data_IF_269256687143
#
_entry.id   IF_269256687143
#
_cell.length_a   1.000
_cell.length_b   1.000
_cell.length_c   1.000
_cell.angle_alpha   90.00
_cell.angle_beta   90.00
_cell.angle_gamma   90.00
#
_symmetry.space_group_name_H-M   'P 1'
#
loop_
_entity.id
_entity.type
_entity.pdbx_description
1 polymer ?
#
# COMPACT_ATOMS: atom_id res chain seq x y z
N UNK A 1 6.92 9.97 5.80
CA UNK A 1 8.28 10.24 5.20
C UNK A 1 7.85 10.66 3.60
N UNK A 2 7.48 9.91 3.36
CA UNK A 2 7.31 9.42 1.16
C UNK A 2 6.60 10.84 0.93
N UNK A 3 5.75 11.65 1.36
CA UNK A 3 4.64 12.80 0.88
C UNK A 3 5.61 13.43 0.89
N UNK A 4 6.49 14.25 2.04
CA UNK A 4 6.94 15.64 1.89
C UNK A 4 8.64 15.25 1.65
N UNK A 5 9.01 13.99 1.03
CA UNK A 5 10.25 14.01 0.94
C UNK A 5 10.16 14.00 -0.70
N UNK A 6 8.85 14.07 -1.17
CA UNK A 6 8.30 13.73 -2.56
C UNK A 6 8.70 15.03 -2.99
N UNK A 7 8.10 16.01 -2.30
CA UNK A 7 7.95 17.42 -2.77
C UNK A 7 9.02 18.35 -3.19
N UNK A 8 10.11 17.50 -2.90
CA UNK A 8 11.69 18.03 -2.85
C UNK A 8 12.38 17.55 -4.19
N UNK A 9 11.88 15.84 -4.58
CA UNK A 9 12.21 15.35 -5.60
C UNK A 9 11.81 15.26 -7.15
N UNK A 10 12.59 15.50 -8.31
CA UNK A 10 12.30 16.07 -9.33
C UNK A 10 11.62 14.73 -9.65
N UNK A 11 11.32 14.88 -11.38
CA UNK A 11 10.85 13.84 -12.09
C UNK A 11 11.56 12.37 -12.34
N UNK A 12 11.03 11.31 -12.54
CA UNK A 12 11.73 10.46 -12.46
C UNK A 12 11.95 9.33 -13.64
N UNK A 13 12.59 8.15 -14.11
CA UNK A 13 12.54 7.83 -15.14
C UNK A 13 10.93 6.34 -15.31
N UNK A 14 10.62 6.14 -14.57
CA UNK A 14 9.30 5.38 -14.00
C UNK A 14 8.07 6.16 -14.84
N UNK A 15 8.39 7.45 -14.90
CA UNK A 15 7.48 8.22 -15.03
C UNK A 15 6.74 9.19 -13.83
N UNK A 16 6.65 8.87 -12.66
CA UNK A 16 6.66 9.88 -11.78
C UNK A 16 6.93 11.31 -11.57
N UNK A 17 6.10 12.08 -11.48
CA UNK A 17 6.05 13.15 -11.66
C UNK A 17 6.81 14.80 -10.62
N UNK A 18 7.25 15.53 -10.93
CA UNK A 18 8.44 16.26 -10.21
C UNK A 18 7.45 16.55 -8.80
N UNK A 19 7.57 16.76 -7.21
CA UNK A 19 6.73 17.20 -6.61
C UNK A 19 5.79 16.33 -5.82
N UNK A 20 5.60 15.09 -6.41
CA UNK A 20 4.73 14.50 -6.29
C UNK A 20 5.13 13.54 -5.05
N UNK A 21 4.36 12.88 -4.40
CA UNK A 21 4.85 11.86 -3.26
C UNK A 21 5.91 10.84 -4.05
N UNK A 22 6.82 10.06 -3.24
CA UNK A 22 7.81 8.83 -3.22
C UNK A 22 6.82 7.51 -2.71
N UNK A 23 6.94 6.10 -3.66
CA UNK A 23 6.36 5.55 -3.10
C UNK A 23 6.49 5.35 -1.65
N UNK A 24 4.82 4.86 -1.29
CA UNK A 24 4.68 4.48 0.22
C UNK A 24 5.41 3.41 0.79
N UNK A 25 6.51 3.58 0.09
CA UNK A 25 7.53 1.83 1.01
C UNK A 25 8.49 1.79 -0.06
N UNK A 26 9.52 0.95 0.60
CA UNK A 26 10.98 1.10 -0.06
C UNK A 26 10.75 -0.04 -0.99
N UNK A 27 9.85 -0.95 -0.88
CA UNK A 27 9.44 -1.72 -2.09
C UNK A 27 8.54 -1.93 -2.90
N UNK A 28 7.76 -1.11 -2.22
CA UNK A 28 5.89 -0.70 -2.95
C UNK A 28 6.27 0.39 -4.24
N UNK A 29 5.51 0.00 -5.28
CA UNK A 29 5.25 0.36 -6.65
C UNK A 29 5.50 2.02 -6.57
N UNK A 30 5.86 2.58 -7.52
CA UNK A 30 4.94 3.66 -7.63
C UNK A 30 3.48 4.55 -8.30
N UNK A 31 3.04 4.76 -7.85
CA UNK A 31 1.89 5.36 -7.57
C UNK A 31 0.74 4.89 -9.41
N UNK A 32 0.30 4.17 -9.43
CA UNK A 32 -0.15 3.60 -10.82
C UNK A 32 0.40 2.63 -11.99
N UNK A 33 1.48 2.02 -11.46
CA UNK A 33 2.30 1.10 -11.84
C UNK A 33 2.12 -0.33 -11.32
N UNK A 34 1.51 -1.10 -10.64
CA UNK A 34 1.03 -1.88 -10.23
C UNK A 34 0.04 -2.58 -10.77
N UNK A 35 0.21 -2.58 -11.87
CA UNK A 35 -1.37 -2.28 -12.69
C UNK A 35 -2.22 -3.83 -13.25
N UNK A 36 -1.06 -4.72 -12.95
CA UNK A 36 -1.25 -6.13 -12.91
C UNK A 36 -1.63 -6.84 -11.96
N UNK A 37 -2.26 -6.39 -11.27
CA UNK A 37 -2.39 -7.68 -9.72
C UNK A 37 -1.20 -7.63 -8.56
N UNK A 38 -1.76 -8.01 -7.38
CA UNK A 38 -0.98 -8.29 -6.40
C UNK A 38 0.41 -9.35 -6.46
N UNK A 39 -0.05 -10.19 -7.28
CA UNK A 39 1.00 -11.48 -7.48
C UNK A 39 1.76 -11.13 -8.55
N UNK A 40 1.31 -10.40 -9.49
CA UNK A 40 2.52 -9.26 -10.35
C UNK A 40 3.10 -8.31 -9.46
N UNK A 41 2.85 -7.90 -8.50
CA UNK A 41 3.53 -7.39 -7.55
C UNK A 41 5.03 -7.69 -6.67
N UNK A 42 4.49 -8.93 -6.07
CA UNK A 42 5.02 -9.99 -5.64
C UNK A 42 6.00 -10.42 -6.38
N UNK A 43 5.91 -10.87 -7.77
CA UNK A 43 6.82 -11.28 -8.39
C UNK A 43 8.21 -10.18 -9.10
N UNK A 44 7.53 -8.93 -9.27
CA UNK A 44 8.27 -7.74 -9.30
C UNK A 44 9.28 -8.02 -8.29
N UNK A 45 8.66 -7.66 -6.79
CA UNK A 45 10.06 -7.48 -5.74
C UNK A 45 10.86 -8.34 -5.71
N UNK A 46 10.32 -9.99 -5.53
CA UNK A 46 11.10 -10.73 -5.47
C UNK A 46 12.44 -11.03 -6.22
N UNK A 47 12.63 -10.00 -7.20
CA UNK A 47 13.66 -9.88 -7.98
C UNK A 47 14.78 -8.78 -7.90
N UNK A 48 14.37 -8.05 -6.79
CA UNK A 48 15.15 -7.05 -5.45
C UNK A 48 16.03 -8.05 -5.39
N UNK A 49 17.38 -8.17 -5.07
CA UNK A 49 18.03 -8.64 -3.93
C UNK A 49 18.29 -8.03 -2.60
N UNK A 50 17.20 -8.72 -1.80
CA UNK A 50 17.13 -8.42 -0.44
C UNK A 50 18.59 -8.79 0.36
N UNK A 51 19.67 -9.16 0.07
CA UNK A 51 20.76 -9.60 0.78
C UNK A 51 21.71 -8.99 1.59
N UNK A 52 21.42 -7.26 0.65
CA UNK A 52 22.09 -5.87 1.42
C UNK A 52 20.84 -5.16 2.03
N UNK A 53 19.31 -5.67 2.25
CA UNK A 53 18.73 -5.13 2.94
C UNK A 53 18.56 -5.29 4.57
N UNK A 54 19.30 -5.17 5.35
CA UNK A 54 19.70 -5.69 6.75
C UNK A 54 18.36 -4.97 7.81
N UNK A 55 17.88 -4.26 7.19
CA UNK A 55 16.76 -3.67 8.23
C UNK A 55 15.23 -4.00 7.03
N UNK A 56 15.65 -4.75 6.42
CA UNK A 56 14.18 -4.55 5.64
C UNK A 56 13.71 -3.61 4.64
N UNK A 57 12.80 -3.97 3.92
CA UNK A 57 11.63 -2.81 3.08
C UNK A 57 10.21 -3.29 3.16
N UNK A 58 9.98 -1.88 3.40
CA UNK A 58 8.29 -2.05 3.14
C UNK A 58 7.23 -2.32 1.88
N UNK A 59 7.03 -3.29 1.96
CA UNK A 59 5.86 -3.15 0.85
C UNK A 59 4.21 -3.11 1.62
N UNK A 60 3.63 -2.34 0.97
CA UNK A 60 2.43 -1.72 1.35
C UNK A 60 1.32 -2.32 0.25
N UNK A 61 0.22 -3.16 0.46
CA UNK A 61 -0.85 -3.37 -0.38
C UNK A 61 -2.35 -3.30 0.08
N UNK A 62 -2.84 -2.58 -0.70
CA UNK A 62 -4.31 -2.36 -0.01
C UNK A 62 -5.51 -3.65 -0.68
N UNK A 63 -6.52 -3.92 -0.08
CA UNK A 63 -7.26 -5.22 -1.06
C UNK A 63 -9.03 -4.74 0.05
N UNK A 64 -9.83 -4.76 -1.08
CA UNK A 64 -11.18 -4.28 -0.95
C UNK A 64 -11.37 -5.40 0.53
N UNK A 65 -12.42 -4.96 1.49
CA UNK A 65 -12.53 -6.19 2.62
C UNK A 65 -13.82 -7.15 1.67
N UNK A 66 -14.84 -7.03 0.55
CA UNK A 66 -15.01 -7.39 -0.10
C UNK A 66 -14.24 -8.74 -0.53
N UNK A 67 -13.22 -8.74 -0.71
CA UNK A 67 -12.26 -10.14 -1.44
C UNK A 67 -12.42 -11.34 0.02
N UNK A 68 -12.23 -11.05 1.16
CA UNK A 68 -12.24 -11.67 2.33
C UNK A 68 -13.59 -11.98 3.05
N UNK A 69 -14.65 -12.02 1.89
CA UNK A 69 -16.12 -11.99 2.37
C UNK A 69 -16.31 -13.73 2.38
N UNK A 70 -15.88 -14.12 1.20
CA UNK A 70 -15.71 -15.62 1.03
C UNK A 70 -15.01 -16.63 1.19
N UNK A 71 -15.24 -18.21 1.42
CA UNK A 71 -13.65 -19.13 1.51
C UNK A 71 -12.90 -18.51 -0.11
N UNK A 72 -13.35 -19.08 -0.67
CA UNK A 72 -12.44 -18.79 -2.11
C UNK A 72 -11.54 -17.65 -1.98
N UNK A 73 -12.06 -16.17 -1.49
CA UNK A 73 -11.13 -15.28 -0.99
C UNK A 73 -10.18 -15.39 -0.52
N UNK A 74 -10.39 -16.13 0.97
CA UNK A 74 -9.37 -16.29 1.95
C UNK A 74 -8.52 -17.78 1.62
N UNK A 75 -8.66 -18.21 0.54
CA UNK A 75 -7.70 -19.45 0.07
C UNK A 75 -6.98 -18.74 -0.87
N UNK A 76 -7.36 -18.01 -1.80
CA UNK A 76 -6.75 -17.33 -2.77
C UNK A 76 -5.60 -16.52 -2.02
N UNK A 77 -5.56 -15.89 -0.52
CA UNK A 77 -5.10 -15.21 -0.35
C UNK A 77 -3.86 -15.87 0.76
N UNK A 78 -4.07 -17.16 1.42
CA UNK A 78 -3.33 -18.20 1.97
C UNK A 78 -2.16 -18.34 1.22
N UNK A 79 -2.82 -18.45 -0.40
CA UNK A 79 -2.16 -19.08 -1.38
C UNK A 79 -0.81 -18.13 -1.90
N UNK A 80 -1.89 -16.55 -1.98
CA UNK A 80 -0.76 -15.56 -1.90
C UNK A 80 0.38 -15.22 -1.22
N UNK A 81 0.04 -15.31 0.40
CA UNK A 81 1.23 -15.74 1.71
C UNK A 81 2.00 -16.21 1.32
N UNK A 82 1.47 -17.52 1.06
CA UNK A 82 2.54 -18.71 0.72
C UNK A 82 3.37 -18.84 -0.46
N UNK A 83 3.15 -17.74 -1.77
CA UNK A 83 4.10 -17.16 -2.80
C UNK A 83 4.95 -16.14 -1.91
N UNK A 84 4.37 -14.89 -1.48
CA UNK A 84 5.20 -14.39 -0.38
C UNK A 84 6.10 -15.24 0.27
N UNK A 85 6.09 -16.24 0.81
CA UNK A 85 6.88 -16.69 1.73
C UNK A 85 8.14 -17.49 0.99
N UNK A 86 7.89 -18.22 0.09
CA UNK A 86 8.33 -18.72 -1.09
C UNK A 86 9.94 -18.11 -2.02
N UNK A 87 8.60 -16.96 -2.17
CA UNK A 87 9.60 -15.90 -2.95
C UNK A 87 11.04 -15.29 -1.99
N UNK A 88 10.67 -15.34 -0.50
CA UNK A 88 11.34 -14.52 0.02
C UNK A 88 11.61 -13.70 0.61
N UNK A 89 10.58 -12.86 0.26
CA UNK A 89 9.96 -11.09 0.33
C UNK A 89 10.17 -11.08 1.44
N UNK A 90 11.09 -9.96 1.96
CA UNK A 90 11.25 -9.32 3.78
C UNK A 90 9.96 -9.15 4.24
N UNK A 91 9.24 -8.37 3.73
CA UNK A 91 8.25 -7.68 4.62
C UNK A 91 6.85 -7.61 3.48
N UNK A 92 5.93 -7.51 3.76
CA UNK A 92 4.39 -6.99 3.51
C UNK A 92 3.48 -6.85 4.81
N UNK A 93 2.54 -5.59 4.29
CA UNK A 93 1.80 -5.07 5.46
C UNK A 93 0.77 -4.65 4.45
N UNK A 94 -0.54 -4.93 5.11
CA UNK A 94 -2.24 -5.02 4.62
C UNK A 94 -3.12 -3.62 4.95
N UNK A 95 -3.29 -2.87 4.26
CA UNK A 95 -4.56 -1.97 4.53
C UNK A 95 -5.43 -2.97 4.13
N UNK A 96 -7.22 -3.02 5.27
CA UNK A 96 -8.06 -3.63 4.33
C UNK A 96 -8.98 -2.36 4.22
N UNK A 97 -9.62 -1.84 3.37
CA UNK A 97 -10.70 -0.47 3.40
C UNK A 97 -10.93 -0.28 2.60
N UNK A 98 -12.15 0.15 1.81
CA UNK A 98 -12.25 0.80 0.74
C UNK A 98 -12.04 2.37 0.75
N UNK A 99 -11.85 2.72 -0.46
CA UNK A 99 -11.80 4.36 -1.05
C UNK A 99 -12.90 4.83 -0.62
N UNK A 100 -14.16 4.29 -0.23
CA UNK A 100 -15.24 5.12 -0.41
C UNK A 100 -15.28 5.64 1.19
N UNK A 101 -15.33 4.72 2.14
CA UNK A 101 -15.10 4.54 3.54
C UNK A 101 -13.73 5.97 3.69
N UNK A 102 -12.64 5.83 3.40
CA UNK A 102 -11.52 6.85 3.77
C UNK A 102 -12.52 7.94 2.90
N UNK A 103 -12.78 8.24 1.76
CA UNK A 103 -13.62 9.62 1.31
C UNK A 103 -14.84 9.85 2.20
N UNK A 104 -15.82 9.14 2.95
CA UNK A 104 -16.54 9.77 4.07
C UNK A 104 -15.69 10.09 4.93
N UNK A 105 -14.73 9.30 5.61
CA UNK A 105 -14.07 9.96 6.58
C UNK A 105 -13.14 11.34 6.95
N UNK A 106 -13.29 11.57 5.71
CA UNK A 106 -12.67 12.95 5.14
C UNK A 106 -13.57 14.00 5.20
N UNK A 107 -14.98 13.35 5.27
CA UNK A 107 -16.05 14.63 4.96
C UNK A 107 -16.86 14.83 6.52
N UNK A 108 -16.59 13.46 6.99
CA UNK A 108 -17.30 13.49 8.29
C UNK A 108 -16.34 12.75 9.16
N UNK A 109 -15.37 13.21 9.99
CA UNK A 109 -14.16 12.50 10.70
C UNK A 109 -14.60 12.22 11.80
N UNK A 110 -15.84 13.04 12.48
CA UNK A 110 -16.54 12.72 13.84
C UNK A 110 -17.13 10.70 13.97
N UNK A 111 -17.73 10.55 12.63
CA UNK A 111 -18.35 9.42 12.75
C UNK A 111 -17.00 8.39 12.16
N UNK A 112 -16.15 8.65 12.21
CA UNK A 112 -15.02 7.66 11.60
C UNK A 112 -13.65 8.11 12.80
N UNK A 113 -13.65 8.46 13.91
CA UNK A 113 -12.45 8.77 14.79
C UNK A 113 -12.09 7.46 14.83
N UNK A 114 -12.49 6.54 15.03
CA UNK A 114 -12.14 4.93 14.85
C UNK A 114 -11.17 4.31 13.75
N UNK A 115 -11.75 4.40 12.74
CA UNK A 115 -10.97 4.65 11.47
C UNK A 115 -9.52 4.40 11.66
N UNK A 116 -9.13 3.16 11.70
CA UNK A 116 -7.25 2.68 11.49
C UNK A 116 -6.45 2.65 9.78
N UNK A 117 -5.81 3.41 9.58
CA UNK A 117 -5.37 2.80 8.55
C UNK A 117 -3.28 2.64 8.68
N UNK A 118 -3.18 1.29 8.22
CA UNK A 118 -1.45 1.37 7.95
C UNK A 118 -0.71 2.10 7.09
N UNK A 119 0.07 3.27 7.50
CA UNK A 119 0.77 4.37 6.98
C UNK A 119 1.85 3.54 6.14
N UNK A 120 3.24 3.64 7.10
CA UNK A 120 4.45 3.02 6.37
C UNK A 120 5.10 2.49 7.53
N UNK A 121 5.02 1.15 7.88
CA UNK A 121 5.49 0.81 9.26
C UNK A 121 4.98 1.09 10.63
N UNK A 122 3.65 1.85 10.77
CA UNK A 122 3.27 2.13 11.58
C UNK A 122 1.48 2.19 11.24
N UNK A 123 0.48 2.40 12.20
CA UNK A 123 -0.61 2.53 12.19
C UNK A 123 -0.89 3.67 12.81
N UNK A 124 -2.00 4.66 12.26
CA UNK A 124 -2.89 5.84 12.89
C UNK A 124 -3.77 5.74 12.61
N UNK A 125 -4.85 6.42 13.44
CA UNK A 125 -6.20 7.25 13.19
C UNK A 125 -6.07 7.90 11.83
N UNK A 126 -6.97 7.38 10.75
CA UNK A 126 -7.04 7.99 9.16
C UNK A 126 -7.63 9.59 9.66
N UNK A 127 -8.44 9.62 10.35
CA UNK A 127 -9.33 11.50 10.78
C UNK A 127 -8.05 11.89 11.55
N UNK A 128 -6.90 11.68 11.85
CA UNK A 128 -5.84 12.44 12.96
C UNK A 128 -4.64 12.93 11.84
N UNK A 129 -4.54 12.03 10.36
CA UNK A 129 -3.41 12.34 9.62
C UNK A 129 -4.06 13.69 9.06
N UNK A 130 -2.17 14.20 8.34
CA UNK A 130 -2.34 15.48 7.55
C UNK A 130 -3.33 15.16 6.13
N UNK A 131 -3.95 16.18 5.66
CA UNK A 131 -4.87 15.72 4.23
C UNK A 131 -3.93 15.37 3.44
N UNK A 132 -2.44 15.74 3.13
CA UNK A 132 -1.96 15.38 1.88
C UNK A 132 -1.78 13.96 2.31
N UNK A 133 -1.20 13.50 3.62
CA UNK A 133 -0.82 11.86 3.95
C UNK A 133 -2.26 10.92 3.90
N UNK A 134 -3.65 11.82 3.80
CA UNK A 134 -5.03 11.03 3.99
C UNK A 134 -5.12 10.71 2.44
N UNK A 135 -4.86 11.70 1.14
CA UNK A 135 -4.81 12.01 0.03
C UNK A 135 -3.96 10.74 -0.79
N UNK A 136 -3.00 11.02 -0.08
CA UNK A 136 -2.00 9.67 -0.52
C UNK A 136 -2.49 8.05 -0.34
N UNK A 137 -2.93 7.82 0.72
CA UNK A 137 -3.85 6.56 1.48
C UNK A 137 -4.92 6.00 0.44
N UNK A 138 -5.76 7.25 0.06
CA UNK A 138 -6.85 7.32 -0.70
C UNK A 138 -6.29 7.00 -2.21
N UNK A 139 -5.23 7.64 -2.61
CA UNK A 139 -4.91 6.85 -4.07
C UNK A 139 -3.89 5.56 -4.19
N UNK A 140 -3.38 5.03 -3.19
CA UNK A 140 -2.99 3.72 -3.32
C UNK A 140 -4.12 2.74 -4.03
N UNK A 141 -3.35 1.71 -4.74
CA UNK A 141 -4.24 0.59 -5.84
C UNK A 141 -4.94 0.12 -4.88
N UNK A 142 -5.72 -0.11 -4.94
CA UNK A 142 -6.55 -1.02 -4.19
C UNK A 142 -7.36 -2.60 -5.35
N UNK A 143 -6.83 -3.45 -4.64
CA UNK A 143 -6.89 -5.17 -4.98
C UNK A 143 -8.18 -5.15 -5.21
N UNK A 144 -9.12 -5.92 -5.45
CA UNK A 144 -10.11 -6.67 -5.68
C UNK A 144 -10.04 -8.12 -5.63
N UNK A 145 -9.14 -8.44 -5.55
CA UNK A 145 -8.59 -9.96 -6.02
C UNK A 145 -6.88 -10.49 -6.16
N UNK A 146 -7.20 -11.40 -6.20
CA UNK A 146 -5.37 -12.05 -6.60
C UNK A 146 -5.40 -13.43 -7.72
#
# INVERSE_FOLDING_TARGET
AHVPMGEHVGASADGRLAGTPLADGGMSAVYGRDLHGPTAVLKSVSRLSCDCTTNGGLLNMKFLPEFFQNEQGIDKFAGFLRTFVDLRIPHIQFNVVRKEDLLAAQKHPEQYASLTVRVAGYTAYFVELAQELQNEIIARTSYEGI
#
